data_IF_978748036335
#
_entry.id   IF_978748036335
#
_cell.length_a   1.000
_cell.length_b   1.000
_cell.length_c   1.000
_cell.angle_alpha   90.00
_cell.angle_beta   90.00
_cell.angle_gamma   90.00
#
_symmetry.space_group_name_H-M   'P 1'
#
loop_
_entity.id
_entity.type
_entity.pdbx_description
1 polymer ?
#
# COMPACT_ATOMS: atom_id res chain seq x y z
N UNK A 1 -8.77 4.05 3.92
CA UNK A 1 -9.37 3.00 3.61
C UNK A 1 -8.92 1.68 4.05
N UNK A 2 -9.86 0.55 3.99
CA UNK A 2 -10.06 -0.40 4.45
C UNK A 2 -9.60 -1.46 3.30
N UNK A 3 -9.34 -2.61 3.76
CA UNK A 3 -9.28 -4.08 2.66
C UNK A 3 -10.61 -4.00 1.66
N UNK A 4 -11.44 -3.90 1.97
CA UNK A 4 -12.63 -4.29 1.08
C UNK A 4 -12.97 -3.18 0.13
N UNK A 5 -12.55 -1.71 0.83
CA UNK A 5 -12.67 -0.64 -0.25
C UNK A 5 -11.70 -0.69 -1.20
N UNK A 6 -10.09 -1.14 -0.32
CA UNK A 6 -9.23 -1.37 -1.33
C UNK A 6 -9.62 -2.32 -2.74
N UNK A 7 -10.03 -3.34 -2.63
CA UNK A 7 -10.70 -4.52 -3.24
C UNK A 7 -11.33 -4.13 -4.32
N UNK A 8 -12.92 -3.50 -3.76
CA UNK A 8 -13.62 -2.78 -4.41
C UNK A 8 -13.28 -1.84 -5.60
N UNK A 9 -12.39 -1.21 -5.06
CA UNK A 9 -11.98 0.11 -5.69
C UNK A 9 -10.88 -0.62 -7.19
N UNK A 10 -9.97 -1.36 -6.79
CA UNK A 10 -9.53 -2.12 -7.90
C UNK A 10 -10.28 -2.80 -8.89
N UNK A 11 -11.24 -3.56 -8.38
CA UNK A 11 -12.42 -4.13 -9.24
C UNK A 11 -13.43 -3.41 -10.16
N UNK A 12 -13.70 -1.97 -9.80
CA UNK A 12 -13.82 -1.03 -10.36
C UNK A 12 -12.74 -0.51 -11.82
N UNK A 13 -11.86 -0.39 -11.48
CA UNK A 13 -10.68 -0.18 -12.44
C UNK A 13 -10.28 -1.15 -13.00
N UNK A 14 -10.36 -2.57 -13.10
CA UNK A 14 -10.37 -3.61 -13.57
C UNK A 14 -11.83 -4.74 -13.40
N UNK A 15 -12.82 -4.49 -14.13
CA UNK A 15 -13.71 -5.80 -13.88
C UNK A 15 -13.48 -6.70 -14.09
N UNK A 16 -13.81 -7.81 -13.80
CA UNK A 16 -13.76 -9.17 -13.49
C UNK A 16 -12.15 -9.68 -13.95
N UNK A 17 -11.40 -9.35 -12.91
CA UNK A 17 -10.20 -10.13 -12.54
C UNK A 17 -10.35 -11.25 -12.37
N UNK A 18 -9.25 -12.34 -12.93
CA UNK A 18 -9.58 -13.84 -12.83
C UNK A 18 -8.71 -14.01 -11.15
N UNK A 19 -7.74 -13.18 -10.59
CA UNK A 19 -7.02 -13.08 -10.02
C UNK A 19 -7.59 -13.52 -8.51
N UNK A 20 -7.40 -14.47 -7.65
CA UNK A 20 -8.20 -14.93 -6.38
C UNK A 20 -8.12 -13.65 -5.52
N UNK A 21 -8.69 -13.14 -4.29
CA UNK A 21 -9.12 -12.50 -3.67
C UNK A 21 -7.91 -12.77 -2.67
N UNK A 22 -8.08 -13.99 -2.55
CA UNK A 22 -6.98 -14.23 -1.24
C UNK A 22 -5.02 -13.58 -1.84
N UNK A 23 -5.68 -14.03 -3.00
CA UNK A 23 -3.85 -13.35 -3.56
C UNK A 23 -3.70 -11.97 -3.51
N UNK A 24 -5.00 -11.15 -3.84
CA UNK A 24 -5.19 -9.69 -3.78
C UNK A 24 -5.21 -9.31 -2.37
N UNK A 25 -5.68 -9.84 -1.63
CA UNK A 25 -5.22 -9.46 -0.07
C UNK A 25 -3.86 -9.57 0.34
N UNK A 26 -3.44 -10.47 -0.36
CA UNK A 26 -1.99 -11.04 0.23
C UNK A 26 -0.50 -9.73 -0.70
N UNK A 27 -1.15 -8.87 -1.58
CA UNK A 27 -0.43 -8.16 -2.10
C UNK A 27 -0.66 -7.29 -1.00
N UNK A 28 -1.30 -6.78 -0.58
CA UNK A 28 -2.21 -5.35 0.22
C UNK A 28 -1.10 -5.38 1.49
N UNK A 29 -1.04 -6.83 1.99
CA UNK A 29 -0.62 -7.06 3.92
C UNK A 29 1.40 -7.04 3.08
N UNK A 30 1.72 -7.22 1.90
CA UNK A 30 3.26 -7.32 1.78
C UNK A 30 3.36 -5.33 1.66
N UNK A 31 2.59 -4.92 0.80
CA UNK A 31 2.50 -3.66 0.58
C UNK A 31 2.62 -2.64 2.07
N UNK A 32 1.73 -3.16 3.22
CA UNK A 32 1.80 -2.48 3.95
C UNK A 32 3.11 -2.36 4.82
N UNK A 33 3.52 -3.72 5.34
CA UNK A 33 4.50 -4.57 5.56
C UNK A 33 5.76 -3.61 5.01
N UNK A 34 6.01 -3.07 3.49
CA UNK A 34 6.53 -2.32 3.36
C UNK A 34 7.23 -0.83 3.22
N UNK A 35 5.89 -0.34 2.76
CA UNK A 35 5.08 0.74 3.89
C UNK A 35 6.21 0.83 5.24
N UNK A 36 5.68 0.50 5.69
CA UNK A 36 5.92 0.67 7.54
C UNK A 36 7.65 0.14 7.66
N UNK A 37 7.99 -0.80 6.92
CA UNK A 37 9.83 -1.12 6.88
C UNK A 37 10.33 0.58 6.08
N UNK A 38 9.82 0.71 5.42
CA UNK A 38 10.58 1.53 4.39
C UNK A 38 10.31 3.09 4.87
N UNK A 39 9.00 3.29 5.22
CA UNK A 39 8.76 4.58 5.65
C UNK A 39 8.24 5.13 6.78
N UNK A 40 7.61 4.18 7.51
CA UNK A 40 6.91 4.80 8.74
C UNK A 40 8.01 4.08 9.91
N UNK A 41 8.69 3.60 10.21
CA UNK A 41 9.79 2.72 11.21
C UNK A 41 10.84 3.56 11.05
N UNK A 42 11.06 4.84 10.21
CA UNK A 42 11.98 5.51 9.93
C UNK A 42 11.57 7.25 10.47
N UNK A 43 10.29 7.34 10.61
CA UNK A 43 9.74 8.40 11.16
C UNK A 43 9.08 8.05 12.55
N UNK A 44 8.74 9.45 13.31
CA UNK A 44 7.97 9.50 14.31
C UNK A 44 6.75 9.43 14.79
N UNK A 45 6.24 8.19 13.70
CA UNK A 45 4.81 8.31 12.92
C UNK A 45 4.06 7.32 14.06
N UNK A 46 4.39 7.40 15.25
CA UNK A 46 3.85 5.74 16.41
C UNK A 46 2.07 5.93 16.07
N UNK A 47 1.58 7.12 15.92
CA UNK A 47 0.34 6.73 15.64
C UNK A 47 -0.19 5.54 14.60
N UNK A 48 0.63 5.00 14.20
CA UNK A 48 0.32 4.19 12.55
C UNK A 48 1.06 2.74 12.94
N UNK A 49 1.33 2.71 14.20
CA UNK A 49 1.95 1.46 15.17
C UNK A 49 1.06 0.81 15.19
N UNK A 50 0.03 0.45 15.52
CA UNK A 50 -1.33 -0.44 15.57
C UNK A 50 -1.94 -0.35 14.14
N UNK A 51 -1.59 0.40 13.09
CA UNK A 51 -2.90 0.20 11.64
C UNK A 51 -1.94 -0.35 11.13
N UNK A 52 -2.61 -1.03 10.41
CA UNK A 52 -2.32 -2.11 9.00
C UNK A 52 -2.55 -3.14 8.82
N UNK A 53 -3.01 -3.87 7.46
CA UNK A 53 -2.93 -5.07 7.06
C UNK A 53 -1.60 -6.12 7.25
N UNK A 54 -0.64 -5.69 7.67
CA UNK A 54 0.64 -6.56 8.30
C UNK A 54 1.02 -6.86 9.66
N UNK A 55 -0.53 -6.36 10.05
CA UNK A 55 0.24 -6.72 11.84
C UNK A 55 -0.74 -7.94 12.05
N UNK A 56 -2.13 -8.33 11.52
CA UNK A 56 -2.40 -10.02 11.95
C UNK A 56 -1.71 -10.76 10.97
N UNK A 57 -0.30 -11.10 11.00
CA UNK A 57 0.45 -11.97 10.42
C UNK A 57 0.23 -13.06 10.14
N UNK A 58 -0.48 -13.66 11.33
CA UNK A 58 -0.83 -14.99 11.55
C UNK A 58 -2.31 -15.63 11.60
N UNK A 59 -3.25 -14.31 11.96
CA UNK A 59 -4.71 -14.28 11.74
C UNK A 59 -5.34 -13.80 9.86
N UNK A 60 -6.56 -14.41 9.65
CA UNK A 60 -7.18 -14.20 8.45
C UNK A 60 -7.45 -12.87 8.42
N UNK A 61 -7.07 -11.96 7.61
CA UNK A 61 -7.15 -10.32 7.12
C UNK A 61 -8.75 -10.28 6.85
N UNK A 62 -9.49 -9.43 7.97
CA UNK A 62 -10.29 -8.61 7.50
C UNK A 62 -10.63 -7.79 6.62
N UNK A 63 -12.04 -7.66 6.15
CA UNK A 63 -12.23 -6.79 4.99
C UNK A 63 -12.29 -5.07 5.31
N UNK A 64 -12.91 -5.07 7.02
CA UNK A 64 -13.08 -3.86 7.70
C UNK A 64 -11.66 -3.47 7.97
N UNK A 65 -10.54 -4.32 8.30
CA UNK A 65 -9.11 -3.56 8.37
C UNK A 65 -8.64 -3.17 7.36
N UNK A 66 -8.60 -1.61 8.50
CA UNK A 66 -7.66 -0.37 7.92
C UNK A 66 -6.54 -0.48 7.21
N UNK A 67 -5.83 -0.44 6.17
CA UNK A 67 -4.64 -0.09 5.88
C UNK A 67 -3.94 0.60 6.36
N UNK A 68 -2.48 0.97 6.24
CA UNK A 68 -1.90 1.51 6.58
C UNK A 68 -1.41 3.15 5.95
N UNK A 69 -1.67 3.29 4.86
CA UNK A 69 -1.55 4.66 4.38
C UNK A 69 -2.89 5.52 4.62
N UNK A 70 -2.54 6.64 5.04
CA UNK A 70 -3.74 7.56 5.21
C UNK A 70 -4.30 8.14 4.02
N UNK A 71 -5.39 8.59 4.00
CA UNK A 71 -5.84 9.40 2.95
C UNK A 71 -5.32 10.92 3.02
N UNK A 72 -5.08 11.65 1.76
CA UNK A 72 -5.50 10.77 0.53
C UNK A 72 -4.73 9.91 0.06
N UNK A 73 -3.62 9.15 0.46
CA UNK A 73 -2.69 8.35 -0.25
C UNK A 73 -3.01 6.77 -0.58
N UNK A 74 -4.01 6.62 0.24
CA UNK A 74 -4.42 5.43 0.38
C UNK A 74 -5.09 4.63 -1.14
N UNK A 75 -5.15 5.88 -1.81
CA UNK A 75 -5.05 5.64 -3.91
C UNK A 75 -4.32 4.48 -3.84
N UNK A 76 -3.00 4.94 -3.01
CA UNK A 76 -1.80 4.17 -3.86
C UNK A 76 -2.44 1.92 -4.07
N UNK A 77 -3.25 2.01 -2.74
CA UNK A 77 -3.95 0.40 -3.35
C UNK A 77 -4.91 -0.10 -4.25
N UNK A 78 -5.60 0.44 -5.16
CA UNK A 78 -5.73 0.19 -5.96
C UNK A 78 -4.74 -0.02 -6.98
N UNK A 79 -4.34 0.89 -6.92
CA UNK A 79 -2.92 1.19 -8.28
C UNK A 79 -2.02 -0.09 -8.15
N UNK A 80 -1.50 -0.53 -6.81
CA UNK A 80 -0.40 -1.28 -6.91
C UNK A 80 -1.65 -2.90 -7.11
N UNK A 81 -2.57 -3.00 -6.69
CA UNK A 81 -3.38 -4.24 -6.60
C UNK A 81 -3.80 -4.33 -8.42
N UNK A 82 -4.00 -3.18 -9.54
CA UNK A 82 -3.98 -2.98 -10.79
C UNK A 82 -2.63 -3.58 -11.49
N UNK A 83 -1.86 -2.71 -11.10
CA UNK A 83 -0.71 -3.28 -11.39
C UNK A 83 0.00 -4.59 -11.31
N UNK A 84 -0.23 -5.29 -9.62
CA UNK A 84 0.07 -6.46 -9.76
C UNK A 84 -0.69 -7.33 -10.49
N UNK A 85 -2.00 -7.11 -11.11
CA UNK A 85 -3.02 -8.16 -11.65
C UNK A 85 -2.41 -7.93 -12.62
N UNK A 86 -2.32 -6.69 -13.38
CA UNK A 86 -1.66 -6.80 -15.38
C UNK A 86 -0.15 -7.61 -15.16
N UNK A 87 0.45 -7.32 -14.39
CA UNK A 87 1.98 -7.99 -14.02
C UNK A 87 1.64 -9.76 -14.37
N UNK A 88 0.75 -10.21 -13.27
CA UNK A 88 0.30 -11.81 -13.40
C UNK A 88 -0.19 -11.74 -14.29
N UNK A 89 -0.65 -10.93 -15.48
CA UNK A 89 -1.38 -11.71 -16.83
C UNK A 89 -0.74 -10.91 -17.77
N UNK A 90 0.47 -10.68 -17.98
CA UNK A 90 1.48 -10.31 -18.27
C UNK A 90 1.14 -9.21 -19.66
N UNK A 91 0.34 -8.05 -18.99
CA UNK A 91 -0.40 -7.19 -19.91
C UNK A 91 1.08 -5.93 -19.72
N UNK A 92 2.16 -5.94 -20.08
CA UNK A 92 3.24 -5.14 -19.57
C UNK A 92 3.07 -3.33 -19.41
N UNK A 93 2.52 -2.70 -20.84
CA UNK A 93 1.95 -2.07 -21.07
C UNK A 93 1.14 -0.97 -19.66
N UNK A 94 -0.19 -1.22 -19.62
CA UNK A 94 -0.75 -1.42 -18.33
C UNK A 94 -0.41 -1.26 -17.26
N UNK A 95 0.58 -2.11 -16.62
CA UNK A 95 1.69 -2.36 -15.63
C UNK A 95 1.99 -1.37 -15.65
N UNK A 96 2.82 -0.99 -16.29
CA UNK A 96 3.82 0.17 -16.52
C UNK A 96 3.20 1.62 -15.97
N UNK A 97 1.58 1.67 -16.65
CA UNK A 97 0.87 3.11 -16.05
C UNK A 97 0.55 3.24 -14.98
N UNK A 98 -0.21 1.51 -14.30
CA UNK A 98 -0.44 1.84 -12.82
C UNK A 98 0.41 2.05 -12.17
N UNK A 99 2.44 1.08 -12.36
CA UNK A 99 3.01 1.27 -11.43
C UNK A 99 3.22 2.56 -11.51
N UNK A 100 3.54 3.27 -12.50
CA UNK A 100 3.82 4.60 -12.89
C UNK A 100 2.95 5.65 -11.33
N UNK A 101 1.55 5.59 -11.29
CA UNK A 101 0.90 5.95 -10.54
C UNK A 101 1.29 6.07 -9.16
N UNK A 102 1.75 4.35 -8.74
CA UNK A 102 1.56 3.87 -7.25
C UNK A 102 3.00 4.57 -6.74
N UNK A 103 3.57 4.71 -7.83
CA UNK A 103 5.45 5.13 -7.30
C UNK A 103 5.31 7.04 -7.54
N UNK A 104 4.20 7.60 -8.01
CA UNK A 104 4.10 9.03 -7.79
C UNK A 104 3.44 8.82 -6.27
N UNK A 105 2.05 8.43 -5.92
CA UNK A 105 1.32 8.45 -4.64
C UNK A 105 2.75 8.18 -3.10
N UNK A 106 3.30 6.86 -3.64
CA UNK A 106 4.59 6.21 -2.92
C UNK A 106 5.74 7.40 -2.68
N UNK A 107 6.23 8.35 -3.34
CA UNK A 107 6.89 9.40 -3.20
C UNK A 107 6.44 10.44 -2.59
N UNK A 108 4.77 10.53 -2.96
CA UNK A 108 4.26 12.27 -1.97
C UNK A 108 4.10 11.40 -0.59
N UNK A 109 3.56 10.22 -0.47
CA UNK A 109 3.66 9.99 0.82
C UNK A 109 4.86 9.82 1.80
N UNK A 110 5.93 9.52 1.03
CA UNK A 110 7.26 9.84 1.90
C UNK A 110 7.97 11.09 2.21
N UNK A 111 7.28 12.11 1.30
CA UNK A 111 7.86 13.56 1.46
C UNK A 111 6.59 14.09 3.08
N UNK A 112 5.01 13.61 2.42
CA UNK A 112 4.64 13.97 3.71
C UNK A 112 4.91 13.71 5.20
N UNK A 113 5.50 12.39 5.19
CA UNK A 113 5.65 11.71 6.17
C UNK A 113 6.93 12.54 7.12
N UNK A 114 7.97 13.12 5.97
CA UNK A 114 9.10 13.87 6.52
C UNK A 114 8.63 15.19 7.05
N UNK A 115 7.61 16.24 6.81
CA UNK A 115 6.96 16.97 6.65
C UNK A 115 6.74 16.51 7.91
N UNK A 116 5.32 15.89 8.15
CA UNK A 116 4.43 15.90 9.26
C UNK A 116 5.01 15.35 10.43
N UNK A 117 5.97 14.50 10.44
CA UNK A 117 6.50 13.52 11.49
C UNK A 117 8.27 13.49 11.41
N UNK A 118 9.02 13.99 12.42
CA UNK A 118 10.44 14.32 12.65
C UNK A 118 11.28 12.82 12.66
N UNK A 119 12.13 13.08 11.57
CA UNK A 119 13.09 11.39 11.80
C UNK A 119 13.11 11.06 13.28
N UNK A 120 12.91 9.74 13.40
CA UNK A 120 12.93 9.23 15.16
C UNK A 120 14.79 9.30 14.88
N UNK A 121 15.45 9.97 15.44
CA UNK A 121 16.61 11.25 15.98
C UNK A 121 18.07 9.73 16.02
N UNK A 122 18.32 9.58 15.16
CA UNK A 122 19.47 9.12 14.28
C UNK A 122 19.65 8.38 13.16
N UNK A 123 19.18 8.54 12.10
CA UNK A 123 19.25 7.89 10.81
C UNK A 123 19.31 9.62 9.98
N UNK A 124 20.65 9.60 9.85
CA UNK A 124 20.96 10.51 9.04
C UNK A 124 21.21 10.14 7.54
N UNK A 125 20.17 10.81 6.87
CA UNK A 125 19.61 9.84 5.50
C UNK A 125 21.19 10.68 4.50
N UNK A 126 21.86 9.05 4.27
CA UNK A 126 22.73 9.04 3.20
C UNK A 126 22.76 9.44 1.91
N UNK A 127 22.61 10.04 1.33
CA UNK A 127 22.58 10.16 -0.20
C UNK A 127 23.36 9.18 -1.30
#
# INVERSE_FOLDING_TARGET
MTIGEALERAEQLRPNCRIETETRVQWLREADALLRTKLFDRSAAGAFDAVGADRPWEQPVQDDQTLLAPPPFDALYPHLLCAQMDAALGETDRYAGEQAQYNALYAELAVWLRQNYPPRSRAQWRW
#
